data_IF_476085246841
#
_entry.id   IF_476085246841
#
_cell.length_a   1.000
_cell.length_b   1.000
_cell.length_c   1.000
_cell.angle_alpha   90.00
_cell.angle_beta   90.00
_cell.angle_gamma   90.00
#
_symmetry.space_group_name_H-M   'P 1'
#
loop_
_entity.id
_entity.type
_entity.pdbx_description
1 polymer ?
#
# COMPACT_ATOMS: atom_id res chain seq x y z
N UNK A 1 -52.40 9.42 -27.96
CA UNK A 1 -51.43 8.41 -27.99
C UNK A 1 -50.10 9.42 -28.51
N UNK A 2 -49.54 9.66 -27.39
CA UNK A 2 -48.23 11.02 -27.42
C UNK A 2 -46.53 9.88 -27.96
N UNK A 3 -46.78 9.92 -29.85
CA UNK A 3 -45.51 8.78 -30.06
C UNK A 3 -44.18 9.44 -29.42
N UNK A 4 -43.71 8.93 -28.53
CA UNK A 4 -42.86 9.14 -27.43
C UNK A 4 -41.25 8.67 -28.83
N UNK A 5 -40.83 9.95 -30.07
CA UNK A 5 -40.07 9.92 -30.78
C UNK A 5 -38.79 9.59 -29.83
N UNK A 6 -37.64 8.97 -29.84
CA UNK A 6 -36.47 8.00 -28.88
C UNK A 6 -35.73 9.65 -29.47
N UNK A 7 -35.38 10.42 -28.78
CA UNK A 7 -34.31 11.33 -28.53
C UNK A 7 -33.21 10.95 -29.99
N UNK A 8 -33.19 11.93 -31.09
CA UNK A 8 -31.92 11.63 -31.78
C UNK A 8 -30.55 12.20 -31.43
N UNK A 9 -29.68 11.11 -31.30
CA UNK A 9 -28.61 11.07 -30.56
C UNK A 9 -27.23 11.58 -32.01
N UNK A 10 -27.13 12.76 -31.84
CA UNK A 10 -25.79 13.57 -32.72
C UNK A 10 -25.16 12.30 -32.76
N UNK A 11 -24.98 12.70 -34.56
CA UNK A 11 -23.57 11.96 -35.00
C UNK A 11 -22.39 12.10 -34.07
N UNK A 12 -22.37 13.22 -33.87
CA UNK A 12 -20.86 13.57 -33.66
C UNK A 12 -20.88 13.58 -31.99
N UNK A 13 -21.49 12.68 -31.23
CA UNK A 13 -21.64 12.30 -30.17
C UNK A 13 -21.44 11.21 -30.34
N UNK A 14 -22.02 10.26 -30.93
CA UNK A 14 -21.74 8.87 -31.36
C UNK A 14 -20.02 8.57 -31.78
N UNK A 15 -19.76 9.55 -32.78
CA UNK A 15 -18.00 9.30 -33.11
C UNK A 15 -17.02 9.89 -31.89
N UNK A 16 -17.93 10.74 -31.26
CA UNK A 16 -17.15 10.84 -29.68
C UNK A 16 -16.82 9.77 -29.09
N UNK A 17 -18.11 8.88 -28.63
CA UNK A 17 -18.13 7.76 -27.93
C UNK A 17 -17.24 6.70 -28.45
N UNK A 18 -17.27 6.80 -30.20
CA UNK A 18 -16.56 5.57 -30.71
C UNK A 18 -14.70 5.85 -29.93
N UNK A 19 -14.17 6.57 -29.91
CA UNK A 19 -13.01 6.66 -29.75
C UNK A 19 -12.81 6.28 -28.52
N UNK A 20 -13.92 6.16 -27.27
CA UNK A 20 -13.81 5.55 -26.20
C UNK A 20 -13.74 4.08 -26.43
N UNK A 21 -14.31 3.96 -26.84
CA UNK A 21 -14.50 2.12 -27.23
C UNK A 21 -13.17 1.63 -28.38
N UNK A 22 -13.08 2.25 -28.48
CA UNK A 22 -11.55 2.05 -29.71
C UNK A 22 -10.20 2.27 -28.69
N UNK A 23 -10.01 3.00 -27.86
CA UNK A 23 -9.08 3.06 -26.29
C UNK A 23 -9.60 1.60 -25.44
N UNK A 24 -10.12 0.90 -25.80
CA UNK A 24 -10.55 -0.28 -25.09
C UNK A 24 -11.58 -0.20 -23.57
N UNK A 25 -12.14 1.01 -23.74
CA UNK A 25 -13.51 1.59 -22.51
C UNK A 25 -14.46 0.39 -23.04
N UNK A 26 -14.79 0.47 -21.42
CA UNK A 26 -16.33 -0.45 -21.60
C UNK A 26 -17.31 0.30 -21.73
N UNK A 27 -18.48 0.29 -21.89
CA UNK A 27 -19.84 0.58 -21.71
C UNK A 27 -19.94 1.14 -20.16
N UNK A 28 -19.86 0.49 -19.49
CA UNK A 28 -19.59 0.91 -18.06
C UNK A 28 -18.62 1.93 -17.80
N UNK A 29 -17.34 2.01 -18.15
CA UNK A 29 -16.34 3.39 -18.21
C UNK A 29 -16.85 4.59 -18.76
N UNK A 30 -17.75 4.34 -19.86
CA UNK A 30 -18.46 5.50 -20.50
C UNK A 30 -19.60 6.17 -20.23
N UNK A 31 -20.42 5.10 -19.32
CA UNK A 31 -21.47 5.71 -18.03
C UNK A 31 -20.79 6.32 -17.37
N UNK A 32 -19.85 5.68 -16.45
CA UNK A 32 -18.68 6.71 -15.77
C UNK A 32 -18.15 7.99 -15.60
N UNK A 33 -17.75 8.26 -17.12
CA UNK A 33 -17.11 9.25 -17.09
C UNK A 33 -18.08 10.26 -17.58
N UNK A 34 -19.10 9.70 -17.98
CA UNK A 34 -20.42 10.60 -18.00
C UNK A 34 -21.38 11.49 -16.75
N UNK A 35 -20.64 10.30 -16.07
CA UNK A 35 -21.10 10.76 -14.26
C UNK A 35 -20.59 11.13 -13.70
N UNK A 36 -18.84 11.56 -13.65
CA UNK A 36 -18.09 11.75 -13.23
C UNK A 36 -16.58 12.60 -13.69
N UNK A 37 -15.88 13.34 -13.13
CA UNK A 37 -15.08 13.93 -13.35
C UNK A 37 -13.65 13.63 -13.40
N UNK A 38 -12.81 13.32 -14.08
CA UNK A 38 -11.69 12.76 -13.56
C UNK A 38 -10.42 12.89 -12.74
N UNK A 39 -10.75 14.46 -12.12
CA UNK A 39 -10.27 15.08 -11.37
C UNK A 39 -11.24 14.86 -9.45
N UNK A 40 -12.11 13.60 -9.50
CA UNK A 40 -12.72 13.45 -8.48
C UNK A 40 -14.51 13.97 -8.57
N UNK A 41 -14.59 14.06 -7.19
CA UNK A 41 -16.08 14.41 -7.03
C UNK A 41 -15.91 16.05 -7.27
N UNK A 42 -16.00 16.18 -8.02
CA UNK A 42 -16.25 17.70 -8.75
C UNK A 42 -17.70 17.99 -9.33
N UNK A 43 -18.70 18.80 -8.61
CA UNK A 43 -19.94 19.27 -9.20
C UNK A 43 -19.95 19.57 -10.86
N UNK A 44 -20.51 17.81 -11.33
CA UNK A 44 -20.62 17.89 -12.82
C UNK A 44 -21.73 18.26 -13.20
N UNK A 45 -21.84 19.45 -13.73
CA UNK A 45 -23.19 20.44 -13.91
C UNK A 45 -23.59 19.74 -15.00
N UNK A 46 -25.16 19.73 -14.95
CA UNK A 46 -26.15 20.12 -15.59
C UNK A 46 -26.80 18.32 -15.88
N UNK A 47 -27.92 17.98 -16.56
CA UNK A 47 -28.21 17.07 -17.13
C UNK A 47 -27.93 16.26 -17.71
N UNK A 48 -27.17 14.82 -17.80
CA UNK A 48 -26.54 13.99 -18.42
C UNK A 48 -26.82 13.58 -19.52
N UNK A 49 -28.44 13.62 -19.92
CA UNK A 49 -29.08 13.25 -21.01
C UNK A 49 -29.27 14.49 -21.86
N UNK A 50 -28.80 15.60 -21.79
CA UNK A 50 -28.05 16.72 -22.87
C UNK A 50 -27.13 16.05 -23.65
N UNK A 51 -27.40 15.96 -24.81
CA UNK A 51 -26.32 15.84 -25.50
C UNK A 51 -25.13 16.66 -25.44
N UNK A 52 -25.41 17.50 -25.19
CA UNK A 52 -23.97 19.22 -24.85
C UNK A 52 -23.32 18.75 -23.64
N UNK A 53 -24.15 18.12 -22.88
CA UNK A 53 -23.05 18.34 -21.66
C UNK A 53 -22.50 16.90 -21.59
N UNK A 54 -23.38 15.47 -22.03
CA UNK A 54 -22.82 14.81 -22.43
C UNK A 54 -21.22 14.43 -23.14
N UNK A 55 -21.25 15.57 -24.31
CA UNK A 55 -20.08 15.93 -25.44
C UNK A 55 -19.39 16.61 -24.15
N UNK A 56 -19.60 17.51 -23.46
CA UNK A 56 -18.75 18.17 -22.42
C UNK A 56 -17.96 17.24 -21.57
N UNK A 57 -18.86 16.26 -20.82
CA UNK A 57 -18.16 15.55 -19.35
C UNK A 57 -17.37 14.51 -20.32
N UNK A 58 -17.89 14.15 -21.46
CA UNK A 58 -16.88 13.21 -22.20
C UNK A 58 -14.98 13.83 -22.45
N UNK A 59 -15.40 14.92 -22.88
CA UNK A 59 -13.92 15.25 -23.66
C UNK A 59 -13.12 16.08 -21.68
N UNK A 60 -13.85 15.65 -20.80
CA UNK A 60 -12.50 16.08 -19.54
C UNK A 60 -11.86 14.68 -19.85
N UNK A 61 -12.39 13.65 -20.19
CA UNK A 61 -11.66 12.34 -19.91
C UNK A 61 -10.79 12.14 -21.17
N UNK A 62 -10.51 13.55 -22.04
CA UNK A 62 -10.07 13.36 -23.28
C UNK A 62 -8.22 14.69 -22.96
N UNK A 63 -7.34 13.68 -23.40
CA UNK A 63 -6.14 14.50 -23.30
C UNK A 63 -5.79 15.96 -24.55
N UNK A 64 -4.94 16.69 -24.15
CA UNK A 64 -4.65 17.60 -25.57
C UNK A 64 -4.86 17.22 -26.73
N UNK A 65 -4.77 15.60 -27.24
CA UNK A 65 -4.36 15.18 -28.54
C UNK A 65 -5.67 14.80 -28.96
N UNK A 66 -6.61 14.92 -28.13
CA UNK A 66 -8.13 14.32 -27.93
C UNK A 66 -8.08 12.91 -28.34
N UNK A 67 -7.17 12.04 -27.20
CA UNK A 67 -7.32 10.88 -26.86
C UNK A 67 -8.19 10.14 -25.85
N UNK A 68 -8.68 9.61 -25.37
CA UNK A 68 -9.12 9.03 -24.05
C UNK A 68 -8.21 8.94 -23.47
N UNK A 69 -8.18 9.54 -21.96
CA UNK A 69 -7.23 8.98 -20.81
C UNK A 69 -7.77 8.14 -20.18
N UNK A 70 -7.34 7.41 -19.02
CA UNK A 70 -7.21 6.08 -18.84
C UNK A 70 -8.68 6.18 -17.83
N UNK A 71 -9.86 4.84 -18.19
CA UNK A 71 -10.77 4.75 -17.27
C UNK A 71 -10.43 4.62 -15.58
N UNK A 72 -11.46 4.83 -14.74
CA UNK A 72 -11.00 4.13 -13.27
C UNK A 72 -10.84 2.55 -13.24
N UNK A 73 -11.21 2.01 -13.92
CA UNK A 73 -11.51 0.53 -13.86
C UNK A 73 -9.95 -0.01 -14.33
N UNK A 74 -9.77 0.95 -15.62
CA UNK A 74 -8.15 0.83 -16.46
C UNK A 74 -7.00 0.80 -15.28
N UNK A 75 -7.47 2.41 -14.79
CA UNK A 75 -6.31 2.87 -13.76
C UNK A 75 -6.61 1.68 -12.96
N UNK A 76 -7.05 1.17 -12.03
CA UNK A 76 -7.41 0.20 -10.76
C UNK A 76 -6.55 -1.53 -11.00
N UNK A 77 -7.08 -1.52 -12.57
CA UNK A 77 -6.52 -2.87 -13.00
C UNK A 77 -5.08 -2.69 -13.22
N UNK A 78 -4.50 -1.47 -13.68
CA UNK A 78 -3.22 -1.37 -14.22
C UNK A 78 -2.48 -1.34 -12.53
N UNK A 79 -3.07 -0.64 -11.55
CA UNK A 79 -2.46 -0.71 -10.41
C UNK A 79 -1.92 -2.21 -9.64
N UNK A 80 -3.24 -3.16 -9.68
CA UNK A 80 -3.17 -3.78 -9.34
C UNK A 80 -2.19 -5.15 -9.93
N UNK A 81 -2.26 -5.00 -11.34
CA UNK A 81 -0.69 -5.53 -11.80
C UNK A 81 0.66 -5.34 -11.93
N UNK A 82 0.73 -3.69 -11.29
CA UNK A 82 1.40 -3.45 -11.06
C UNK A 82 2.06 -4.09 -9.54
N UNK A 83 1.00 -3.88 -8.70
CA UNK A 83 0.98 -4.64 -7.12
C UNK A 83 1.42 -6.12 -7.16
N UNK A 84 0.80 -6.85 -8.45
CA UNK A 84 1.25 -8.24 -8.33
C UNK A 84 2.91 -8.51 -8.94
N UNK A 85 2.88 -7.81 -9.56
CA UNK A 85 4.18 -8.25 -10.41
C UNK A 85 5.36 -8.07 -8.72
N UNK A 86 5.08 -6.48 -7.95
CA UNK A 86 5.77 -6.75 -6.85
C UNK A 86 5.98 -7.70 -6.07
N UNK A 87 4.57 -8.07 -5.88
CA UNK A 87 4.96 -9.17 -4.84
C UNK A 87 5.24 -10.64 -5.59
N UNK A 88 5.29 -10.46 -6.56
CA UNK A 88 5.85 -11.70 -7.31
C UNK A 88 7.80 -11.72 -7.50
N UNK A 89 7.91 -10.57 -7.22
CA UNK A 89 9.28 -9.92 -7.50
C UNK A 89 9.95 -10.40 -6.20
N UNK A 90 8.96 -9.53 -4.47
CA UNK A 90 9.33 -10.02 -3.14
C UNK A 90 9.52 -11.36 -3.20
N UNK A 91 8.37 -12.52 -3.65
CA UNK A 91 8.48 -13.96 -3.44
C UNK A 91 9.32 -14.24 -3.88
N UNK A 92 10.47 -13.80 -5.23
CA UNK A 92 11.42 -14.52 -5.88
C UNK A 92 12.49 -14.22 -4.78
N UNK A 93 12.85 -12.98 -4.48
CA UNK A 93 13.80 -12.31 -3.62
C UNK A 93 13.73 -13.18 -2.00
N UNK A 94 12.69 -13.56 -1.49
CA UNK A 94 12.74 -14.20 -0.63
C UNK A 94 12.96 -15.42 -0.50
N UNK A 95 12.80 -16.45 -1.63
CA UNK A 95 12.98 -17.76 -2.31
C UNK A 95 15.01 -17.71 -2.55
N UNK A 96 15.07 -16.38 -2.78
CA UNK A 96 16.84 -16.66 -2.95
C UNK A 96 17.38 -16.18 -1.47
N UNK A 97 17.09 -15.08 -1.04
CA UNK A 97 17.37 -15.06 0.72
C UNK A 97 17.42 -16.64 1.63
N UNK A 98 16.32 -16.95 1.28
CA UNK A 98 16.15 -18.99 1.73
C UNK A 98 17.56 -19.87 0.99
N UNK A 99 16.92 -19.95 0.06
CA UNK A 99 18.36 -20.38 -0.43
C UNK A 99 19.66 -20.61 -0.30
N UNK A 100 20.22 -18.90 -0.09
CA UNK A 100 21.23 -18.45 0.06
C UNK A 100 21.55 -18.83 1.99
N UNK A 101 20.30 -18.13 2.86
CA UNK A 101 20.43 -19.03 3.86
C UNK A 101 20.28 -20.40 4.48
N UNK A 102 20.54 -20.91 3.37
CA UNK A 102 20.28 -22.98 4.05
C UNK A 102 21.77 -23.13 3.79
N UNK A 103 22.84 -22.80 4.38
CA UNK A 103 23.86 -23.61 5.03
C UNK A 103 23.16 -24.20 6.12
N UNK A 104 23.30 -25.54 6.19
CA UNK A 104 22.71 -26.87 6.89
C UNK A 104 22.13 -26.17 8.44
N UNK A 105 20.99 -26.62 8.27
CA UNK A 105 19.90 -26.08 9.08
C UNK A 105 20.05 -26.69 10.64
N UNK A 106 20.73 -27.49 10.68
CA UNK A 106 21.28 -28.17 12.11
C UNK A 106 22.57 -27.36 12.78
N UNK A 107 23.14 -27.25 11.52
CA UNK A 107 24.47 -26.21 11.70
C UNK A 107 24.26 -24.67 11.77
N UNK A 108 23.39 -24.41 11.82
CA UNK A 108 22.99 -23.04 12.13
C UNK A 108 21.90 -22.91 13.37
N UNK A 109 21.10 -24.22 13.60
CA UNK A 109 20.80 -24.38 15.24
C UNK A 109 21.21 -24.83 15.85
N UNK A 110 22.55 -25.26 15.58
CA UNK A 110 23.72 -25.43 16.39
C UNK A 110 24.28 -24.02 17.08
N UNK A 111 24.91 -23.39 16.12
CA UNK A 111 25.05 -22.19 15.96
C UNK A 111 24.42 -21.14 16.99
N UNK A 112 23.05 -21.29 17.01
CA UNK A 112 22.09 -20.20 17.71
C UNK A 112 21.96 -21.01 19.08
N UNK A 113 22.10 -22.15 19.45
CA UNK A 113 21.96 -22.68 20.77
C UNK A 113 23.80 -22.63 21.37
N UNK A 114 25.05 -22.50 20.67
CA UNK A 114 25.77 -22.15 21.31
C UNK A 114 25.91 -20.22 21.89
N UNK A 115 25.20 -19.37 20.86
CA UNK A 115 25.22 -18.23 21.35
C UNK A 115 24.57 -18.13 22.14
N UNK A 116 23.40 -18.46 22.43
CA UNK A 116 21.95 -18.34 23.32
C UNK A 116 22.64 -18.97 24.95
N UNK A 117 23.58 -20.60 24.76
CA UNK A 117 24.48 -20.73 25.77
C UNK A 117 25.39 -20.13 26.55
N UNK A 118 25.82 -19.06 25.42
CA UNK A 118 27.40 -17.65 25.97
C UNK A 118 26.80 -17.09 26.49
N UNK A 119 25.33 -16.34 25.95
CA UNK A 119 24.66 -14.85 26.27
C UNK A 119 24.01 -15.22 27.56
N UNK A 120 22.82 -16.10 27.84
CA UNK A 120 22.26 -16.79 28.96
C UNK A 120 23.12 -17.89 29.68
N UNK A 121 24.04 -18.36 30.01
CA UNK A 121 24.62 -19.47 31.01
C UNK A 121 23.64 -20.43 31.60
N UNK A 122 21.99 -19.48 32.47
CA UNK A 122 21.16 -19.82 33.45
C UNK A 122 20.22 -20.89 32.51
N UNK A 123 20.15 -20.82 31.17
CA UNK A 123 19.12 -20.96 30.43
C UNK A 123 19.49 -22.19 29.51
N UNK A 124 21.24 -22.29 29.17
CA UNK A 124 21.40 -23.40 28.60
C UNK A 124 21.69 -24.96 29.10
N UNK A 125 21.68 -24.85 30.78
CA UNK A 125 21.40 -26.15 31.54
C UNK A 125 20.15 -27.13 31.02
N UNK A 126 19.23 -26.53 31.14
CA UNK A 126 18.29 -27.30 30.37
C UNK A 126 18.08 -27.76 28.76
N UNK A 127 19.00 -27.44 28.46
CA UNK A 127 18.94 -27.63 26.70
C UNK A 127 19.98 -28.84 26.74
N UNK A 128 21.26 -29.18 27.65
CA UNK A 128 22.38 -29.66 27.11
C UNK A 128 21.76 -31.34 27.83
N UNK A 129 20.98 -31.26 28.66
CA UNK A 129 19.75 -32.92 29.52
C UNK A 129 18.75 -33.00 28.26
N UNK A 130 19.42 -33.73 26.86
CA UNK A 130 18.50 -34.33 26.10
C UNK A 130 17.97 -35.63 26.15
N UNK A 131 17.31 -35.46 27.53
CA UNK A 131 16.07 -36.86 27.25
C UNK A 131 15.46 -37.02 26.79
N UNK A 132 15.26 -38.51 26.40
CA UNK A 132 14.09 -38.81 25.04
C UNK A 132 12.89 -37.84 25.28
N UNK A 133 11.78 -37.89 24.17
CA UNK A 133 10.51 -37.51 24.13
C UNK A 133 9.55 -38.29 24.82
N UNK A 134 9.99 -38.31 25.97
CA UNK A 134 8.58 -39.60 26.58
C UNK A 134 8.46 -39.34 27.99
N UNK A 135 7.44 -37.39 27.97
CA UNK A 135 7.13 -37.21 28.89
C UNK A 135 5.46 -37.54 28.63
N UNK A 136 4.90 -36.78 29.83
CA UNK A 136 2.97 -36.73 29.86
C UNK A 136 2.57 -35.55 28.61
N UNK A 137 1.47 -35.65 28.14
CA UNK A 137 1.18 -34.23 27.67
C UNK A 137 1.44 -33.09 28.54
N UNK A 138 1.55 -32.92 29.09
CA UNK A 138 1.79 -31.17 29.99
C UNK A 138 3.59 -31.17 29.59
N UNK A 139 4.30 -32.59 29.95
CA UNK A 139 6.00 -31.84 29.40
C UNK A 139 5.75 -31.68 27.88
N UNK A 140 4.87 -32.30 26.99
CA UNK A 140 4.85 -31.70 25.34
C UNK A 140 4.52 -30.44 25.29
N UNK A 141 3.68 -30.03 26.21
CA UNK A 141 3.20 -28.46 26.35
C UNK A 141 3.90 -27.94 26.41
N UNK A 142 4.53 -27.58 27.31
CA UNK A 142 5.64 -27.09 27.85
C UNK A 142 6.90 -26.83 27.06
N UNK A 143 6.89 -28.11 26.41
CA UNK A 143 8.50 -28.06 25.17
C UNK A 143 8.05 -27.49 24.07
N UNK A 144 6.94 -27.16 23.26
CA UNK A 144 6.19 -26.47 22.70
C UNK A 144 6.41 -25.23 23.03
N UNK A 145 5.98 -24.51 23.92
CA UNK A 145 5.83 -23.16 24.27
C UNK A 145 7.61 -22.97 24.67
N UNK A 146 8.09 -23.83 24.54
CA UNK A 146 9.99 -23.42 24.98
C UNK A 146 10.38 -22.99 23.44
N UNK A 147 10.08 -24.19 22.18
CA UNK A 147 10.52 -24.02 20.97
C UNK A 147 9.85 -23.03 20.40
N UNK A 148 8.74 -22.28 20.74
CA UNK A 148 7.82 -21.11 20.20
C UNK A 148 8.72 -20.16 20.94
N UNK A 149 9.50 -19.92 22.23
CA UNK A 149 9.90 -19.24 22.72
C UNK A 149 11.20 -18.80 21.88
N UNK A 150 12.10 -20.16 21.61
CA UNK A 150 13.32 -20.20 21.32
C UNK A 150 12.99 -19.93 19.90
N UNK A 151 12.35 -19.98 18.83
CA UNK A 151 12.21 -19.90 17.30
C UNK A 151 11.73 -17.60 17.18
N UNK A 152 11.15 -17.42 18.45
CA UNK A 152 10.62 -15.68 18.50
C UNK A 152 11.92 -14.98 18.85
N UNK A 153 12.89 -15.44 19.49
CA UNK A 153 14.19 -15.38 20.05
C UNK A 153 15.18 -15.53 18.87
N UNK A 154 15.36 -16.08 18.07
CA UNK A 154 16.03 -16.78 17.31
C UNK A 154 15.65 -15.15 16.26
N UNK A 155 14.28 -15.14 15.40
CA UNK A 155 13.67 -14.25 14.93
C UNK A 155 14.17 -12.77 15.46
N UNK A 156 14.13 -12.64 16.49
CA UNK A 156 14.29 -11.37 17.38
C UNK A 156 15.98 -11.21 16.71
N UNK A 157 16.89 -12.28 17.52
CA UNK A 157 18.45 -12.08 17.06
C UNK A 157 18.69 -12.06 15.57
N UNK A 158 18.04 -12.30 14.75
CA UNK A 158 18.28 -12.48 13.49
C UNK A 158 17.51 -10.52 12.99
N UNK A 159 16.68 -10.45 13.47
CA UNK A 159 16.54 -8.71 13.22
C UNK A 159 17.82 -7.61 13.96
N UNK A 160 18.43 -8.20 14.58
CA UNK A 160 19.50 -7.50 15.46
C UNK A 160 20.55 -7.89 14.42
N UNK A 161 21.03 -9.15 13.79
CA UNK A 161 22.45 -9.00 13.15
C UNK A 161 22.23 -8.00 11.79
N UNK A 162 20.93 -8.45 11.01
CA UNK A 162 20.53 -6.85 10.38
C UNK A 162 20.36 -5.66 10.53
N UNK A 163 20.37 -5.45 11.95
CA UNK A 163 20.81 -3.74 11.99
C UNK A 163 21.85 -3.43 12.58
N UNK A 164 22.25 -2.71 11.67
CA UNK A 164 23.12 -1.86 11.25
C UNK A 164 22.53 0.22 11.76
N UNK A 165 22.75 0.49 12.96
CA UNK A 165 21.60 1.24 13.43
C UNK A 165 22.20 2.28 11.57
N UNK A 166 20.84 2.69 11.36
CA UNK A 166 21.01 3.95 10.50
C UNK A 166 21.80 5.10 10.95
N UNK A 167 23.00 5.49 10.22
CA UNK A 167 23.47 6.97 11.00
C UNK A 167 22.19 7.73 11.11
N UNK A 168 22.21 8.33 12.55
CA UNK A 168 21.37 9.52 12.58
C UNK A 168 21.21 10.44 11.81
N UNK A 169 20.03 10.77 10.89
CA UNK A 169 20.01 12.21 9.96
C UNK A 169 20.99 13.27 11.06
N UNK A 170 21.98 13.76 10.73
CA UNK A 170 22.22 15.07 11.27
C UNK A 170 21.51 15.82 10.69
N UNK A 171 20.21 16.34 11.44
CA UNK A 171 19.47 17.11 11.65
C UNK A 171 20.16 18.29 12.19
N UNK A 172 20.30 19.40 11.17
CA UNK A 172 21.00 20.41 11.28
C UNK A 172 20.61 21.17 12.55
N UNK A 173 20.34 21.61 13.59
CA UNK A 173 19.93 21.94 14.15
C UNK A 173 19.14 23.63 14.17
N UNK A 174 19.75 24.09 13.24
CA UNK A 174 19.21 25.52 12.63
C UNK A 174 18.09 25.91 11.67
N UNK A 175 17.85 23.81 11.10
CA UNK A 175 16.67 24.23 10.49
C UNK A 175 15.82 23.36 10.99
N UNK A 176 16.02 22.55 12.10
CA UNK A 176 14.82 21.70 12.73
C UNK A 176 14.26 23.39 13.80
N UNK A 177 15.21 24.01 14.46
CA UNK A 177 14.90 25.59 14.92
C UNK A 177 13.84 26.26 13.87
N UNK A 178 14.26 26.56 12.94
CA UNK A 178 13.46 27.39 12.38
C UNK A 178 12.47 26.87 11.79
N UNK A 179 12.37 25.56 11.31
CA UNK A 179 10.73 24.51 11.16
C UNK A 179 9.78 24.70 12.52
N UNK A 180 10.49 24.73 13.67
CA UNK A 180 9.63 24.55 14.35
C UNK A 180 8.89 26.07 14.63
N UNK A 181 9.71 27.39 14.48
CA UNK A 181 9.41 28.50 14.49
C UNK A 181 8.32 29.12 13.23
N UNK A 182 8.74 28.97 11.86
CA UNK A 182 7.66 28.69 11.37
C UNK A 182 5.90 27.70 11.50
N UNK A 183 5.78 26.51 12.50
CA UNK A 183 4.84 25.74 12.80
C UNK A 183 4.13 26.63 14.01
N UNK A 184 4.87 27.46 14.60
CA UNK A 184 4.21 28.38 15.52
C UNK A 184 3.71 28.93 15.21
N UNK A 185 4.71 30.16 14.15
CA UNK A 185 4.14 31.42 13.40
C UNK A 185 3.04 30.63 12.36
N UNK A 186 2.84 29.40 12.19
CA UNK A 186 1.51 29.22 11.41
C UNK A 186 -0.01 29.19 11.95
N UNK A 187 0.48 28.48 13.38
CA UNK A 187 -0.37 28.39 14.40
C UNK A 187 -1.01 29.38 14.87
N UNK A 188 -0.61 30.16 15.56
CA UNK A 188 -0.68 31.25 15.45
C UNK A 188 -1.53 32.60 14.62
N UNK A 189 -1.61 32.63 13.53
CA UNK A 189 -2.19 33.12 12.27
C UNK A 189 -3.36 32.73 12.17
N UNK A 190 -3.68 31.66 12.14
CA UNK A 190 -4.96 29.89 12.17
C UNK A 190 -5.24 30.90 13.44
N UNK A 191 -4.55 31.06 14.59
CA UNK A 191 -6.22 31.14 16.42
C UNK A 191 -6.19 32.42 16.06
N UNK A 192 -5.20 33.43 15.67
CA UNK A 192 -5.93 35.15 14.95
C UNK A 192 -6.90 35.68 14.74
N UNK A 193 -7.49 33.98 13.47
CA UNK A 193 -8.36 34.03 12.58
C UNK A 193 -9.65 34.20 12.99
N UNK A 194 -9.62 33.36 14.26
CA UNK A 194 -10.96 32.69 15.33
C UNK A 194 -11.32 33.48 16.11
N UNK A 195 -10.54 35.01 16.23
CA UNK A 195 -11.59 35.47 17.20
C UNK A 195 -12.54 36.30 16.37
N UNK A 196 -14.22 36.18 16.47
CA UNK A 196 -15.02 37.29 16.03
C UNK A 196 -14.71 38.25 16.92
N UNK A 197 -14.38 39.48 17.02
CA UNK A 197 -14.90 40.76 17.95
C UNK A 197 -16.00 41.09 18.18
N UNK A 198 -16.12 40.91 19.66
CA UNK A 198 -17.10 41.79 20.38
C UNK A 198 -16.64 43.36 19.58
N UNK A 199 -17.68 44.14 19.29
CA UNK A 199 -17.68 45.12 19.22
C UNK A 199 -19.34 45.30 18.86
#
# INVERSE_FOLDING_TARGET
MTGSSSPKVPKHLLDLAGRFFDAGWSHGDVLHALNNSPDGPQAVWGDPMRWEVAKARLRLWMDESMRPILSRSQQVARANSARMRAQALARAELGDARRRASPDPEAAAARARAIVARVLPTVAEPLAGRAPKVGSRADRERWRRLDEAAAAAVEAGAVAEVWEPEPEPVVDAGEEARLRAMRRARWERTNRKGEPGTG
#
